data_IF_979332709716
#
_entry.id   IF_979332709716
#
_cell.length_a   1.000
_cell.length_b   1.000
_cell.length_c   1.000
_cell.angle_alpha   90.00
_cell.angle_beta   90.00
_cell.angle_gamma   90.00
#
_symmetry.space_group_name_H-M   'P 1'
#
loop_
_entity.id
_entity.type
_entity.pdbx_description
1 polymer ?
#
# COMPACT_ATOMS: atom_id res chain seq x y z
N UNK A 1 -14.41 34.05 6.82
CA UNK A 1 -14.56 33.49 5.94
C UNK A 1 -15.23 32.18 5.54
N UNK A 2 -16.11 32.41 4.80
CA UNK A 2 -17.31 30.94 4.24
C UNK A 2 -16.80 30.42 3.01
N UNK A 3 -16.60 28.71 3.42
CA UNK A 3 -16.33 28.04 2.26
C UNK A 3 -17.55 28.01 1.56
N UNK A 4 -17.74 27.63 0.25
CA UNK A 4 -18.90 27.48 -0.25
C UNK A 4 -19.40 26.24 -0.37
N UNK A 5 -18.15 25.04 -0.75
CA UNK A 5 -18.13 24.08 -1.14
C UNK A 5 -16.97 23.71 -0.85
N UNK A 6 -16.94 22.07 -0.25
CA UNK A 6 -15.71 21.44 -0.17
C UNK A 6 -15.76 19.68 -0.90
N UNK A 7 -14.53 20.05 -1.69
CA UNK A 7 -14.84 18.22 -2.19
C UNK A 7 -13.94 17.20 -1.26
N UNK A 8 -14.25 16.58 -1.45
CA UNK A 8 -13.53 15.49 0.03
C UNK A 8 -13.26 14.15 -1.52
N UNK A 9 -11.46 13.81 -1.14
CA UNK A 9 -11.56 12.76 -1.68
C UNK A 9 -12.31 11.17 -0.75
N UNK A 10 -12.32 10.33 -1.41
CA UNK A 10 -12.90 9.01 -0.86
C UNK A 10 -11.83 7.91 0.13
N UNK A 11 -11.15 7.41 -0.53
CA UNK A 11 -9.84 6.60 0.17
C UNK A 11 -8.65 7.16 1.13
N UNK A 12 -8.59 7.00 2.09
CA UNK A 12 -7.76 7.74 3.18
C UNK A 12 -8.32 8.82 4.03
N UNK A 13 -9.80 9.08 3.28
CA UNK A 13 -10.09 10.45 3.71
C UNK A 13 -11.55 10.14 4.00
N UNK A 14 -12.35 9.71 3.51
CA UNK A 14 -13.79 9.46 3.96
C UNK A 14 -14.11 7.93 4.52
N UNK A 15 -12.87 7.42 4.10
CA UNK A 15 -13.06 5.33 4.36
C UNK A 15 -11.60 5.26 4.63
N UNK A 16 -10.81 4.62 5.80
CA UNK A 16 -9.98 3.71 5.77
C UNK A 16 -9.66 2.99 5.37
N UNK A 17 -9.89 2.84 3.40
CA UNK A 17 -9.29 1.81 3.10
C UNK A 17 -7.71 1.46 3.06
N UNK A 18 -7.08 2.89 2.89
CA UNK A 18 -5.19 2.57 3.35
C UNK A 18 -4.81 1.24 4.30
N UNK A 19 -5.23 1.60 5.59
CA UNK A 19 -5.14 0.58 6.27
C UNK A 19 -5.51 -0.70 6.32
N UNK A 20 -6.69 -0.88 5.26
CA UNK A 20 -6.93 -2.11 5.09
C UNK A 20 -6.01 -2.78 4.12
N UNK A 21 -5.81 -2.00 3.12
CA UNK A 21 -5.17 -2.45 1.86
C UNK A 21 -3.63 -2.85 2.27
N UNK A 22 -3.14 -1.81 3.31
CA UNK A 22 -1.77 -2.49 3.75
C UNK A 22 -1.16 -3.27 4.53
N UNK A 23 -2.67 -3.57 5.33
CA UNK A 23 -2.48 -4.98 6.23
C UNK A 23 -2.43 -6.24 5.32
N UNK A 24 -3.29 -6.40 4.39
CA UNK A 24 -3.73 -7.38 3.10
C UNK A 24 -2.37 -7.08 2.49
N UNK A 25 -1.50 -6.32 1.93
CA UNK A 25 -0.17 -6.47 1.52
C UNK A 25 1.00 -6.70 2.78
N UNK A 26 0.84 -6.55 3.59
CA UNK A 26 1.82 -7.10 4.50
C UNK A 26 1.80 -8.49 4.97
N UNK A 27 0.41 -9.22 5.00
CA UNK A 27 0.38 -10.48 4.98
C UNK A 27 0.43 -11.19 4.21
N UNK A 28 0.48 -11.17 2.52
CA UNK A 28 0.82 -10.89 0.93
C UNK A 28 2.36 -11.53 1.32
N UNK A 29 3.21 -10.36 1.33
CA UNK A 29 4.34 -10.33 1.63
C UNK A 29 5.04 -11.02 2.81
N UNK A 30 4.18 -11.32 3.40
CA UNK A 30 4.89 -12.41 4.92
C UNK A 30 4.66 -13.43 3.96
N UNK A 31 3.67 -14.26 3.60
CA UNK A 31 3.39 -15.46 2.39
C UNK A 31 5.22 -15.33 1.94
N UNK A 32 5.55 -14.41 1.09
CA UNK A 32 6.58 -14.17 0.19
C UNK A 32 7.81 -14.22 1.00
N UNK A 33 8.62 -14.21 1.98
CA UNK A 33 9.08 -14.04 3.28
C UNK A 33 9.57 -12.75 3.62
N UNK A 34 8.55 -11.69 3.40
CA UNK A 34 9.29 -10.23 3.45
C UNK A 34 8.41 -10.14 5.04
N UNK A 35 8.43 -10.11 6.01
CA UNK A 35 7.98 -9.69 7.20
C UNK A 35 8.13 -7.98 7.02
N UNK A 36 7.03 -7.13 7.45
CA UNK A 36 6.61 -5.76 7.83
C UNK A 36 5.91 -5.73 9.18
N UNK A 37 5.96 -4.61 9.57
CA UNK A 37 5.36 -4.01 10.53
C UNK A 37 4.35 -3.37 9.56
N UNK A 38 2.76 -3.18 10.38
CA UNK A 38 1.82 -2.56 9.75
C UNK A 38 2.14 -0.85 9.66
N UNK A 39 2.53 -0.84 10.55
CA UNK A 39 2.81 0.89 10.73
C UNK A 39 4.28 1.44 9.61
N UNK A 40 5.00 0.48 9.30
CA UNK A 40 5.88 0.13 8.55
C UNK A 40 5.44 0.29 6.86
N UNK A 41 4.94 -0.93 6.96
CA UNK A 41 3.83 -0.66 5.36
C UNK A 41 3.23 0.86 5.21
N UNK A 42 2.62 1.42 5.97
CA UNK A 42 1.97 2.35 5.45
C UNK A 42 2.59 3.27 5.54
N UNK A 43 4.07 3.24 6.37
CA UNK A 43 4.72 4.63 6.30
C UNK A 43 5.42 4.62 4.94
N UNK A 44 5.75 3.89 4.05
CA UNK A 44 6.32 3.65 2.82
C UNK A 44 5.60 3.23 1.72
N UNK A 45 4.30 2.91 1.81
CA UNK A 45 3.51 2.56 0.66
C UNK A 45 2.23 3.59 0.29
N UNK A 46 1.78 4.39 1.77
CA UNK A 46 0.68 5.03 1.80
C UNK A 46 0.90 6.47 0.58
N UNK A 47 -0.45 6.21 -0.24
CA UNK A 47 -0.36 7.30 -1.09
C UNK A 47 0.52 6.92 -2.60
N UNK A 48 1.23 5.87 -2.51
CA UNK A 48 2.50 5.96 -3.43
C UNK A 48 2.15 4.84 -4.40
N UNK A 49 2.77 5.00 -5.81
CA UNK A 49 1.94 4.30 -7.17
C UNK A 49 2.40 3.19 -6.96
N UNK A 50 1.99 2.26 -7.33
CA UNK A 50 1.71 0.42 -6.93
C UNK A 50 3.08 0.24 -7.34
N UNK A 51 3.74 0.73 -9.04
CA UNK A 51 4.97 0.26 -9.33
C UNK A 51 6.12 0.79 -8.66
N UNK A 52 6.02 2.14 -7.51
CA UNK A 52 7.41 2.55 -6.61
C UNK A 52 7.16 1.27 -5.25
N UNK A 53 5.77 0.89 -4.78
CA UNK A 53 5.59 -0.10 -3.97
C UNK A 53 6.64 -1.32 -4.44
N UNK A 54 6.14 -1.69 -5.56
CA UNK A 54 6.66 -3.20 -6.14
C UNK A 54 8.27 -3.34 -5.95
N UNK A 55 8.91 -2.10 -6.59
CA UNK A 55 10.50 -1.73 -6.64
C UNK A 55 10.88 -1.72 -5.34
N UNK A 56 10.01 -0.69 -4.13
CA UNK A 56 10.62 -1.15 -2.95
C UNK A 56 10.69 -2.69 -2.40
N UNK A 57 9.79 -3.25 -2.71
CA UNK A 57 9.38 -4.96 -2.28
C UNK A 57 10.74 -5.68 -3.00
N UNK A 58 10.81 -5.58 -4.33
CA UNK A 58 11.96 -6.27 -4.79
C UNK A 58 13.28 -6.36 -4.54
N UNK A 59 13.38 -4.70 -4.00
CA UNK A 59 14.62 -4.24 -3.51
C UNK A 59 15.11 -4.94 -1.96
N UNK A 60 14.32 -4.72 -1.18
CA UNK A 60 14.05 -5.58 0.26
C UNK A 60 14.01 -7.36 0.13
N UNK A 61 12.96 -8.01 -0.62
CA UNK A 61 12.93 -9.42 -1.34
C UNK A 61 14.36 -9.96 -1.78
N UNK A 62 15.26 -8.55 -2.00
CA UNK A 62 16.30 -9.46 -3.27
C UNK A 62 15.96 -9.97 -4.27
N UNK A 63 14.95 -9.90 -5.48
CA UNK A 63 14.71 -10.89 -5.91
C UNK A 63 13.18 -10.16 -6.72
N UNK A 64 12.55 -10.31 -7.91
CA UNK A 64 11.95 -9.61 -8.67
C UNK A 64 10.55 -10.51 -8.02
N UNK A 65 9.06 -9.74 -8.08
CA UNK A 65 7.99 -10.13 -7.80
C UNK A 65 7.37 -10.85 -8.78
N UNK A 66 6.43 -11.87 -8.47
CA UNK A 66 5.30 -12.48 -9.22
C UNK A 66 5.14 -11.59 -10.64
N UNK A 67 4.92 -12.04 -11.70
CA UNK A 67 4.66 -11.10 -12.61
C UNK A 67 2.94 -10.65 -12.79
N UNK A 68 1.75 -11.53 -11.63
CA UNK A 68 0.74 -11.45 -11.48
C UNK A 68 0.59 -11.00 -10.17
N UNK A 69 1.62 -9.93 -9.00
CA UNK A 69 1.54 -9.78 -8.22
C UNK A 69 0.65 -9.16 -7.90
N UNK A 70 0.11 -7.70 -9.03
CA UNK A 70 -0.52 -6.59 -8.87
C UNK A 70 -1.56 -6.71 -9.36
N UNK A 71 -2.61 -7.95 -10.11
CA UNK A 71 -2.94 -8.58 -10.45
C UNK A 71 -4.05 -9.46 -9.27
N UNK A 72 -3.08 -9.77 -8.39
CA UNK A 72 -3.42 -10.45 -7.40
C UNK A 72 -4.24 -9.83 -6.05
N UNK A 73 -3.30 -8.26 -5.89
CA UNK A 73 -3.40 -7.76 -4.40
C UNK A 73 -4.44 -6.96 -5.04
#
# INVERSE_FOLDING_TARGET
MLTELVIFDCDGVLVDSETLSNRVLVQFLTELGLTLELKEAISLFKGCKMADCVAVIEQRLGRMMPPDFVTQF
#
